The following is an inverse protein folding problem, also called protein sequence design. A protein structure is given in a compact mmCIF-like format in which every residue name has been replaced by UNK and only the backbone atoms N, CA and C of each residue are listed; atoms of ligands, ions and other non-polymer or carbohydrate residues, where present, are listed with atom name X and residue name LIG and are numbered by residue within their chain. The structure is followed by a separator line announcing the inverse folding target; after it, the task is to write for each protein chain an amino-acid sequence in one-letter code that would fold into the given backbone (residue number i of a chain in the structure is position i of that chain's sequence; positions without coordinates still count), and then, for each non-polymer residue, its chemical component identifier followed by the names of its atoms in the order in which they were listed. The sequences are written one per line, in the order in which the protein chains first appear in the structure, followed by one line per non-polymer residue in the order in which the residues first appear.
data_IF_024405956082
#
_entry.id   IF_024405956082
#
_cell.length_a   1.000
_cell.length_b   1.000
_cell.length_c   1.000
_cell.angle_alpha   90.00
_cell.angle_beta   90.00
_cell.angle_gamma   90.00
#
_symmetry.space_group_name_H-M   'P 1'
#
loop_
_entity.id
_entity.type
_entity.pdbx_description
1 polymer ?
#
# COMPACT_ATOMS: atom_id res chain seq x y z
N UNK A 1 -35.25 -3.30 -14.66
CA UNK A 1 -34.80 -3.83 -13.62
C UNK A 1 -33.14 -4.38 -14.35
N UNK A 2 -32.99 -5.40 -15.26
CA UNK A 2 -31.79 -5.95 -16.07
C UNK A 2 -30.37 -5.70 -16.11
N UNK A 3 -30.50 -3.81 -16.63
CA UNK A 3 -29.69 -3.47 -16.68
C UNK A 3 -28.63 -3.07 -15.31
N UNK A 4 -29.15 -3.11 -14.73
CA UNK A 4 -28.72 -2.66 -12.88
C UNK A 4 -28.35 -3.57 -12.77
N UNK A 5 -28.38 -4.86 -13.04
CA UNK A 5 -28.19 -6.20 -12.25
C UNK A 5 -26.91 -6.20 -13.02
N UNK A 6 -26.82 -5.96 -14.42
CA UNK A 6 -25.60 -6.10 -15.30
C UNK A 6 -24.30 -5.28 -14.90
N UNK A 7 -24.75 -4.29 -14.60
CA UNK A 7 -23.55 -2.89 -13.98
C UNK A 7 -23.40 -3.76 -12.98
N UNK A 8 -23.88 -4.01 -11.71
CA UNK A 8 -23.12 -4.62 -10.54
C UNK A 8 -22.46 -6.05 -10.73
N UNK A 9 -23.03 -6.66 -11.50
CA UNK A 9 -21.84 -8.25 -11.63
C UNK A 9 -20.72 -7.63 -12.85
N UNK A 10 -20.65 -6.27 -13.54
CA UNK A 10 -19.66 -6.26 -14.61
C UNK A 10 -18.57 -5.67 -13.76
N UNK A 11 -18.79 -4.93 -11.90
CA UNK A 11 -18.28 -4.44 -11.68
C UNK A 11 -17.64 -5.42 -10.48
N UNK A 12 -18.19 -6.29 -10.40
CA UNK A 12 -18.09 -7.72 -9.49
C UNK A 12 -17.14 -8.06 -10.20
N UNK A 13 -17.24 -8.76 -11.23
CA UNK A 13 -16.33 -9.51 -12.07
C UNK A 13 -15.03 -8.94 -12.75
N UNK A 14 -15.09 -6.68 -13.08
CA UNK A 14 -14.12 -6.21 -13.45
C UNK A 14 -13.27 -6.18 -12.04
N UNK A 15 -13.47 -6.05 -10.37
CA UNK A 15 -13.06 -6.25 -9.62
C UNK A 15 -12.48 -7.38 -8.73
N UNK A 16 -13.27 -8.79 -9.54
CA UNK A 16 -12.44 -10.14 -9.30
C UNK A 16 -11.63 -10.60 -10.22
N UNK A 17 -11.60 -9.98 -11.25
CA UNK A 17 -10.95 -10.53 -12.66
C UNK A 17 -9.55 -9.21 -12.37
N UNK A 18 -9.64 -8.35 -11.62
CA UNK A 18 -8.71 -7.36 -11.47
C UNK A 18 -7.65 -7.81 -10.19
N UNK A 19 -8.55 -8.73 -9.25
CA UNK A 19 -7.99 -9.23 -8.33
C UNK A 19 -7.07 -10.59 -8.34
N UNK A 20 -8.08 -11.27 -9.95
CA UNK A 20 -7.65 -12.20 -10.74
C UNK A 20 -5.66 -12.50 -11.56
N UNK A 21 -5.89 -10.79 -11.68
CA UNK A 21 -4.80 -10.27 -13.25
C UNK A 21 -4.04 -9.31 -11.68
N UNK A 22 -4.07 -9.12 -10.14
CA UNK A 22 -3.21 -9.10 -9.70
C UNK A 22 -2.57 -10.37 -9.58
N UNK A 23 -2.02 -11.02 -10.97
CA UNK A 23 -0.84 -11.98 -11.01
C UNK A 23 0.56 -11.17 -10.14
N UNK A 24 0.98 -11.34 -8.42
CA UNK A 24 1.88 -11.03 -7.85
C UNK A 24 2.27 -9.88 -8.35
N UNK A 25 1.58 -8.82 -7.68
CA UNK A 25 2.77 -7.59 -7.60
C UNK A 25 3.65 -7.73 -6.63
N UNK A 26 4.39 -7.81 -7.60
CA UNK A 26 6.06 -7.87 -7.02
C UNK A 26 6.59 -6.62 -6.33
N UNK A 27 6.40 -7.52 -4.94
CA UNK A 27 6.65 -5.94 -4.31
C UNK A 27 8.44 -6.05 -4.06
N UNK A 28 8.89 -4.91 -4.52
CA UNK A 28 10.09 -4.48 -4.50
C UNK A 28 10.58 -5.24 -2.72
N UNK A 29 11.50 -5.97 -2.42
CA UNK A 29 12.09 -6.31 -1.40
C UNK A 29 13.42 -5.78 -1.46
N UNK A 30 13.91 -5.61 0.12
CA UNK A 30 15.77 -5.34 0.14
C UNK A 30 16.73 -6.17 -1.03
N UNK A 31 16.59 -7.45 -1.46
CA UNK A 31 17.15 -7.18 -2.79
C UNK A 31 17.39 -6.77 -3.66
N UNK A 32 16.41 -6.21 -4.20
CA UNK A 32 16.11 -5.71 -5.41
C UNK A 32 16.72 -4.15 -5.15
N UNK A 33 16.22 -3.86 -3.82
CA UNK A 33 16.70 -1.89 -3.15
C UNK A 33 17.63 -1.92 -2.99
N UNK A 34 19.24 -2.53 -2.45
CA UNK A 34 20.27 -2.43 -2.12
C UNK A 34 20.75 -2.20 -4.01
N UNK A 35 20.32 -2.63 -4.98
CA UNK A 35 20.41 -2.48 -5.85
C UNK A 35 20.33 -1.43 -6.78
N UNK A 36 19.66 -0.40 -6.43
CA UNK A 36 19.15 0.46 -6.47
C UNK A 36 20.01 1.85 -6.47
N UNK A 37 20.14 2.91 -7.73
CA UNK A 37 20.59 4.11 -7.36
C UNK A 37 19.69 4.89 -6.77
N UNK A 38 20.38 5.79 -6.28
CA UNK A 38 19.74 7.18 -4.88
C UNK A 38 17.95 7.79 -6.46
N UNK A 39 18.60 7.75 -7.63
CA UNK A 39 17.88 8.20 -8.18
C UNK A 39 16.64 7.50 -8.57
N UNK A 40 16.74 5.99 -9.11
CA UNK A 40 15.51 4.77 -9.12
C UNK A 40 14.97 4.43 -7.88
N UNK A 41 15.58 4.78 -6.41
CA UNK A 41 14.60 4.80 -5.31
C UNK A 41 13.77 5.60 -4.92
N UNK A 42 14.40 6.84 -5.67
CA UNK A 42 13.78 8.28 -5.48
C UNK A 42 12.65 8.24 -6.57
N UNK A 43 12.45 7.54 -7.69
CA UNK A 43 11.47 7.59 -8.24
C UNK A 43 10.42 6.62 -7.78
N UNK A 44 10.93 5.24 -7.82
CA UNK A 44 10.08 4.85 -7.18
C UNK A 44 9.00 4.72 -6.00
N UNK A 45 9.20 5.62 -4.79
CA UNK A 45 9.11 6.26 -3.93
C UNK A 45 7.87 7.50 -4.55
N UNK A 46 8.41 8.12 -5.18
CA UNK A 46 7.52 9.10 -5.88
C UNK A 46 6.36 8.20 -7.00
N UNK A 47 6.63 7.61 -7.88
CA UNK A 47 5.46 6.30 -8.50
C UNK A 47 4.47 5.80 -7.22
N UNK A 48 4.99 5.53 -6.15
CA UNK A 48 4.35 4.96 -5.16
C UNK A 48 3.07 5.66 -4.63
N UNK A 49 3.74 6.82 -3.82
CA UNK A 49 2.71 7.93 -4.03
C UNK A 49 1.59 8.19 -4.89
N UNK A 50 2.40 8.77 -5.72
CA UNK A 50 1.72 8.75 -6.64
C UNK A 50 0.12 7.81 -7.15
N UNK A 51 0.47 6.86 -6.71
CA UNK A 51 -0.43 5.47 -7.37
C UNK A 51 -1.20 5.88 -6.28
N UNK A 52 -0.90 5.16 -5.25
CA UNK A 52 -1.80 5.96 -3.36
C UNK A 52 -2.63 6.98 -3.87
N UNK A 53 -2.26 8.21 -4.02
CA UNK A 53 -3.02 9.27 -4.37
C UNK A 53 -4.00 8.90 -5.93
N UNK A 54 -3.89 8.46 -6.94
CA UNK A 54 -4.91 7.78 -7.74
C UNK A 54 -5.41 6.76 -7.19
N UNK A 55 -5.39 6.00 -6.65
CA UNK A 55 -5.59 4.98 -5.77
C UNK A 55 -7.47 5.66 -5.39
N UNK A 56 -6.63 6.57 -4.31
CA UNK A 56 -7.76 7.90 -2.98
C UNK A 56 -8.54 8.05 -3.86
N UNK A 57 -8.27 8.48 -5.32
CA UNK A 57 -9.08 9.28 -6.14
C UNK A 57 -10.05 8.70 -6.47
N UNK A 58 -9.70 7.63 -7.06
CA UNK A 58 -10.89 6.62 -8.14
C UNK A 58 -11.58 6.35 -7.08
N UNK A 59 -11.18 5.57 -5.40
CA UNK A 59 -11.98 5.32 -4.73
C UNK A 59 -13.45 6.43 -4.03
N UNK A 60 -12.76 7.11 -4.00
CA UNK A 60 -13.80 8.84 -3.60
C UNK A 60 -14.27 9.20 -4.56
N UNK A 61 -14.03 8.90 -5.63
CA UNK A 61 -14.92 9.53 -7.21
C UNK A 61 -16.00 8.58 -7.23
N UNK A 62 -15.54 6.68 -6.91
CA UNK A 62 -16.84 5.90 -6.75
C UNK A 62 -17.73 5.87 -5.71
N UNK A 63 -17.46 6.47 -4.64
CA UNK A 63 -18.30 6.23 -3.41
C UNK A 63 -19.13 7.30 -3.85
N UNK A 64 -18.52 9.17 -4.03
CA UNK A 64 -19.66 9.59 -4.79
C UNK A 64 -20.30 9.79 -5.48
N UNK A 65 -19.81 9.05 -6.57
CA UNK A 65 -20.74 9.11 -7.50
C UNK A 65 -22.15 7.58 -6.91
N UNK A 66 -21.82 6.53 -6.26
CA UNK A 66 -22.68 5.98 -6.04
C UNK A 66 -23.67 6.81 -5.03
N UNK A 67 -23.58 7.73 -3.81
CA UNK A 67 -24.00 8.61 -3.17
C UNK A 67 -25.08 9.85 -3.95
N UNK A 68 -24.57 9.62 -4.89
CA UNK A 68 -25.87 11.01 -5.99
C UNK A 68 -26.77 10.14 -6.78
N UNK A 69 -26.14 8.74 -6.43
CA UNK A 69 -27.48 7.77 -7.01
C UNK A 69 -28.74 6.98 -6.22
N UNK A 70 -27.98 6.54 -4.88
CA UNK A 70 -28.08 5.91 -3.67
C UNK A 70 -28.08 6.65 -2.34
N UNK A 71 -29.64 7.29 -2.75
CA UNK A 71 -29.73 8.40 -1.16
C UNK A 71 -29.49 7.24 0.66
N UNK A 72 -29.65 5.76 0.79
CA UNK A 72 -29.27 5.06 1.59
C UNK A 72 -28.06 4.61 1.67
N UNK A 73 -26.72 4.71 0.56
CA UNK A 73 -25.98 4.29 0.50
C UNK A 73 -25.07 4.37 2.10
N UNK A 74 -24.96 3.05 2.18
CA UNK A 74 -23.71 2.93 3.53
C UNK A 74 -22.54 2.22 2.87
N UNK A 75 -21.74 2.80 3.45
CA UNK A 75 -19.92 2.30 2.77
C UNK A 75 -19.62 1.05 3.25
N UNK A 76 -19.75 0.04 1.96
CA UNK A 76 -19.22 -1.55 2.62
C UNK A 76 -17.30 -1.28 3.43
N UNK A 77 -17.56 -1.83 4.55
CA UNK A 77 -16.40 -1.90 5.51
C UNK A 77 -14.96 -2.10 5.03
N UNK A 78 -15.08 -2.73 3.89
CA UNK A 78 -13.81 -3.06 2.79
C UNK A 78 -13.86 -1.47 2.53
N UNK A 79 -14.24 -0.84 1.90
CA UNK A 79 -13.93 0.00 1.35
C UNK A 79 -13.07 1.04 2.10
N UNK A 80 -13.90 1.47 3.12
CA UNK A 80 -13.25 2.34 4.21
C UNK A 80 -12.06 1.64 4.73
N UNK A 81 -11.65 0.88 4.71
CA UNK A 81 -10.47 -0.35 5.89
C UNK A 81 -9.66 -0.05 4.66
N UNK A 82 -9.91 -0.23 3.04
CA UNK A 82 -8.57 0.39 2.05
C UNK A 82 -8.40 2.05 2.16
N UNK A 83 -9.60 2.61 2.25
CA UNK A 83 -9.15 4.00 2.53
C UNK A 83 -8.08 4.56 3.71
N UNK A 84 -8.74 3.87 4.61
CA UNK A 84 -7.98 4.00 5.77
C UNK A 84 -6.14 3.66 5.80
N UNK A 85 -6.01 2.47 5.25
CA UNK A 85 -4.86 1.96 4.60
C UNK A 85 -4.07 2.68 3.73
N UNK A 86 -5.04 3.34 2.52
CA UNK A 86 -4.01 4.61 2.09
C UNK A 86 -3.22 5.65 2.47
N UNK A 87 -4.36 5.84 3.66
CA UNK A 87 -3.60 7.11 4.20
C UNK A 87 -2.77 6.70 4.80
N UNK A 88 -2.60 5.77 5.41
CA UNK A 88 -1.76 5.79 6.43
C UNK A 88 0.05 5.36 6.17
N UNK A 89 -0.25 4.84 4.58
CA UNK A 89 1.24 5.28 3.32
C UNK A 89 1.36 6.65 2.61
N UNK A 90 0.69 8.16 3.54
CA UNK A 90 0.72 9.45 2.74
C UNK A 90 1.90 9.82 3.61
N UNK A 91 3.41 9.11 3.84
CA UNK A 91 4.67 9.20 4.63
C UNK A 91 4.92 10.81 4.35
N UNK A 92 5.01 11.24 3.35
CA UNK A 92 5.65 12.81 2.14
C UNK A 92 4.96 14.04 3.21
N UNK A 93 4.13 14.15 4.04
CA UNK A 93 3.76 14.86 4.95
C UNK A 93 4.39 14.87 6.44
N UNK A 94 5.50 13.70 7.06
CA UNK A 94 5.65 13.27 8.06
C UNK A 94 6.97 12.61 7.74
N UNK A 95 7.48 12.65 6.55
CA UNK A 95 8.71 12.11 6.10
C UNK A 95 9.29 12.76 4.40
N UNK A 96 10.10 13.47 4.47
CA UNK A 96 10.55 13.98 3.27
C UNK A 96 10.96 12.44 2.39
N UNK A 97 11.09 12.46 1.01
CA UNK A 97 11.86 11.43 0.11
C UNK A 97 13.05 10.86 0.35
N UNK A 98 13.84 12.19 0.70
CA UNK A 98 15.45 11.63 0.25
C UNK A 98 15.34 10.93 1.74
N UNK A 99 14.69 11.74 3.20
CA UNK A 99 15.25 11.09 4.26
C UNK A 99 14.45 9.49 4.51
N UNK A 100 13.27 9.14 3.83
CA UNK A 100 12.68 7.91 3.31
C UNK A 100 13.45 6.76 3.15
N UNK A 101 14.35 7.33 1.72
CA UNK A 101 15.22 6.22 1.38
C UNK A 101 16.80 6.16 2.13
N UNK A 102 17.16 7.28 2.92
CA UNK A 102 18.11 6.59 4.10
C UNK A 102 17.39 5.89 4.94
N UNK A 103 16.11 5.82 5.24
CA UNK A 103 15.49 5.07 6.79
C UNK A 103 15.20 3.29 6.29
N UNK A 104 14.61 3.26 4.61
CA UNK A 104 14.74 2.38 3.89
C UNK A 104 15.96 1.69 3.77
N UNK A 105 17.28 2.30 3.43
CA UNK A 105 18.42 2.00 3.12
C UNK A 105 19.48 1.27 4.63
N UNK A 106 18.81 2.21 5.67
CA UNK A 106 19.12 1.44 7.22
C UNK A 106 18.69 0.47 7.31
N UNK A 107 17.65 0.25 7.18
CA UNK A 107 17.06 -0.91 7.32
C UNK A 107 17.31 -2.22 6.82
N UNK A 108 17.57 -2.27 5.75
CA UNK A 108 18.14 -2.83 4.93
C UNK A 108 19.44 -3.19 4.57
N UNK A 109 19.97 -2.76 5.52
CA UNK A 109 21.71 -2.68 6.14
C UNK A 109 21.83 -4.19 7.17
N UNK A 110 21.08 -4.60 7.30
CA UNK A 110 20.56 -6.00 7.99
C UNK A 110 20.00 -7.21 7.36
N UNK A 111 21.11 -8.19 7.04
CA UNK A 111 20.62 -8.97 5.74
C UNK A 111 19.64 -9.55 5.95
N UNK A 112 18.87 -10.32 7.36
CA UNK A 112 18.12 -11.18 8.02
C UNK A 112 16.72 -9.99 7.45
N UNK A 113 16.73 -8.37 6.63
CA UNK A 113 15.96 -7.86 6.52
C UNK A 113 15.29 -7.65 4.79
N UNK A 114 16.62 -8.34 3.79
CA UNK A 114 16.33 -8.43 2.48
C UNK A 114 15.32 -8.80 1.75
N UNK A 115 14.65 -9.81 2.64
CA UNK A 115 13.58 -10.70 1.88
C UNK A 115 11.89 -9.61 2.52
N UNK A 116 12.17 -8.67 3.40
CA UNK A 116 11.08 -7.80 3.16
C UNK A 116 10.77 -6.80 2.65
N UNK A 117 9.22 -7.02 2.01
CA UNK A 117 9.21 -5.78 1.00
C UNK A 117 8.78 -4.38 1.48
N UNK A 118 9.51 -3.49 0.44
CA UNK A 118 9.62 -2.39 0.74
C UNK A 118 8.68 -1.65 0.89
N UNK A 119 6.92 -1.86 0.77
CA UNK A 119 5.73 -1.19 1.09
C UNK A 119 5.89 -1.32 2.75
N UNK A 120 6.14 -2.74 3.36
CA UNK A 120 6.03 -2.96 5.10
C UNK A 120 7.39 -2.36 5.67
N UNK A 121 8.23 -2.26 5.13
CA UNK A 121 9.67 -1.01 5.33
C UNK A 121 9.07 0.19 5.69
N UNK A 122 7.97 0.58 4.48
CA UNK A 122 7.62 1.84 4.26
C UNK A 122 6.65 2.09 5.56
N UNK A 123 5.97 1.55 6.03
CA UNK A 123 5.06 1.03 7.12
C UNK A 123 5.71 1.42 8.88
N UNK A 124 6.55 0.96 8.83
CA UNK A 124 7.46 0.79 9.41
C UNK A 124 8.02 1.90 9.95
N UNK A 125 8.63 2.66 9.31
CA UNK A 125 9.30 4.24 9.39
C UNK A 125 7.92 4.52 9.69
N UNK A 126 6.39 4.58 8.79
CA UNK A 126 5.53 5.76 8.86
C UNK A 126 5.26 5.84 10.66
N UNK A 127 5.34 4.78 10.94
CA UNK A 127 4.48 4.47 12.43
C UNK A 127 5.36 4.72 13.48
N UNK A 128 6.84 4.46 13.23
CA UNK A 128 7.80 5.10 14.53
C UNK A 128 7.83 6.65 14.42
N UNK A 129 7.49 7.48 12.83
CA UNK A 129 7.67 8.58 12.75
C UNK A 129 6.34 9.35 13.46
N UNK A 130 4.96 8.78 13.46
CA UNK A 130 3.82 9.02 14.38
C UNK A 130 4.06 8.91 15.88
N UNK A 131 5.22 8.38 16.11
CA UNK A 131 5.05 8.16 17.44
C UNK A 131 5.08 6.72 18.28
N UNK A 132 4.85 5.66 17.15
CA UNK A 132 4.03 4.25 17.50
C UNK A 132 5.49 3.43 17.35
N UNK A 133 6.55 3.47 18.26
CA UNK A 133 7.92 2.57 18.04
C UNK A 133 7.74 1.43 18.20
N UNK A 134 6.64 0.63 19.10
CA UNK A 134 6.54 -0.80 19.58
C UNK A 134 5.86 -1.38 18.44
N UNK A 135 4.90 -0.39 17.65
CA UNK A 135 3.95 -0.61 16.42
C UNK A 135 4.78 -0.94 15.47
N UNK A 136 6.04 -0.06 14.73
CA UNK A 136 6.84 0.25 14.19
C UNK A 136 7.92 -1.45 14.12
N UNK A 137 8.12 -1.96 15.15
CA UNK A 137 9.05 -3.09 15.39
C UNK A 137 8.04 -4.31 15.68
N UNK A 138 6.75 -4.29 15.72
CA UNK A 138 5.79 -5.22 15.92
C UNK A 138 5.84 -5.71 14.00
N UNK A 139 5.85 -4.56 13.20
CA UNK A 139 5.52 -5.23 11.70
C UNK A 139 6.93 -5.36 11.21
N UNK A 140 8.12 -5.25 11.63
CA UNK A 140 9.20 -6.02 10.71
C UNK A 140 9.26 -7.23 11.60
N UNK A 141 8.99 -7.75 12.84
CA UNK A 141 8.77 -8.55 13.36
C UNK A 141 8.03 -9.66 12.84
N UNK A 142 7.14 -9.20 12.30
CA UNK A 142 6.10 -9.95 11.84
C UNK A 142 6.26 -10.29 10.43
N UNK A 143 6.74 -9.41 9.84
CA UNK A 143 7.90 -9.71 8.82
C UNK A 143 8.54 -10.84 8.30
N UNK A 144 9.23 -10.56 9.49
CA UNK A 144 10.44 -11.50 9.31
C UNK A 144 10.28 -13.10 9.65
N UNK A 145 9.05 -13.02 10.71
CA UNK A 145 8.26 -14.31 10.83
C UNK A 145 7.86 -14.88 9.63
N UNK A 146 6.80 -14.19 8.91
CA UNK A 146 6.07 -14.50 7.60
C UNK A 146 7.38 -15.39 6.54
N UNK A 147 8.79 -14.60 6.64
CA UNK A 147 9.70 -15.48 5.86
C UNK A 147 10.37 -16.52 6.15
N UNK A 148 10.37 -16.69 7.74
CA UNK A 148 10.92 -18.20 8.06
C UNK A 148 9.80 -19.57 7.50
N UNK A 149 8.57 -19.42 7.71
CA UNK A 149 7.75 -20.30 7.17
C UNK A 149 7.82 -20.44 5.62
N UNK A 150 8.74 -20.25 5.23
CA UNK A 150 8.33 -20.64 3.40
C UNK A 150 9.57 -21.32 3.17
N UNK A 151 10.27 -21.71 4.28
CA UNK A 151 11.72 -22.62 4.13
C UNK A 151 11.21 -23.96 4.78
#
# INVERSE_FOLDING_TARGET
MAKKLYRITFIFIFLFTSGLLARETVSITGKEWINFSDTVKTLYLKGFLKGLKLSRTILEKSINDERKINFDFIMPTYIFVTLKKIEKYEFNRICPLDEMVKRIDLIYAEELNLGIPVDIVILSIVERKLGNPEKADRILIEARKSLIKEE
#
